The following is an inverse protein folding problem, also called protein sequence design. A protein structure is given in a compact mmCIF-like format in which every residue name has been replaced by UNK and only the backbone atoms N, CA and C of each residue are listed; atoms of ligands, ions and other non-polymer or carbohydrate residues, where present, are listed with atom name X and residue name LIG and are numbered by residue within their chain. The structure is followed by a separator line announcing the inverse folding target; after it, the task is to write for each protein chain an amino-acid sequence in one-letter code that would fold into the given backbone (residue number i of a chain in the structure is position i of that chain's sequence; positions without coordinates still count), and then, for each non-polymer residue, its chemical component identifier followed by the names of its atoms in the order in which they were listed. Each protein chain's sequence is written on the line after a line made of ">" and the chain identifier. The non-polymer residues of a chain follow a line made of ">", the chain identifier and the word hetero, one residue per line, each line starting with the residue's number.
data_IF_365830116753
#
_entry.id   IF_365830116753
#
_cell.length_a   1.000
_cell.length_b   1.000
_cell.length_c   1.000
_cell.angle_alpha   90.00
_cell.angle_beta   90.00
_cell.angle_gamma   90.00
#
_symmetry.space_group_name_H-M   'P 1'
#
loop_
_entity.id
_entity.type
_entity.pdbx_description
1 polymer ?
#
# COMPACT_ATOMS: atom_id res chain seq x y z
N UNK A 1 -20.99 -3.20 5.29
CA UNK A 1 -19.67 -3.86 4.89
C UNK A 1 -18.96 -2.67 4.48
N UNK A 2 -18.18 -1.85 5.03
CA UNK A 2 -16.73 -1.50 4.58
C UNK A 2 -16.63 -1.28 3.68
N UNK A 3 -15.54 -0.72 2.39
CA UNK A 3 -14.52 -0.99 1.52
C UNK A 3 -13.55 -1.65 2.00
N UNK A 4 -12.86 -1.44 3.80
CA UNK A 4 -12.26 -2.48 4.37
C UNK A 4 -12.74 -3.75 4.42
N UNK A 5 -13.73 -3.95 4.68
CA UNK A 5 -14.07 -5.52 5.32
C UNK A 5 -14.48 -6.10 3.80
N UNK A 6 -14.66 -5.50 2.79
CA UNK A 6 -14.63 -5.96 1.63
C UNK A 6 -13.63 -6.61 0.69
N UNK A 7 -12.55 -5.75 1.50
CA UNK A 7 -10.97 -5.87 0.66
C UNK A 7 -10.13 -7.17 1.68
N UNK A 8 -10.47 -6.83 2.43
CA UNK A 8 -10.40 -8.17 3.41
C UNK A 8 -11.08 -9.65 2.95
N UNK A 9 -11.51 -9.83 2.70
CA UNK A 9 -12.80 -10.58 2.36
C UNK A 9 -12.18 -11.07 0.96
N UNK A 10 -11.84 -10.13 0.20
CA UNK A 10 -11.14 -10.12 -0.88
C UNK A 10 -9.80 -10.75 -0.99
N UNK A 11 -8.95 -10.26 -0.40
CA UNK A 11 -7.54 -10.42 -0.35
C UNK A 11 -7.03 -11.89 0.59
N UNK A 12 -8.31 -12.45 1.11
CA UNK A 12 -8.03 -13.67 2.24
C UNK A 12 -8.38 -14.73 0.97
N UNK A 13 -9.02 -14.42 -0.25
CA UNK A 13 -9.44 -15.19 -0.97
C UNK A 13 -8.30 -15.33 -1.79
N UNK A 14 -8.32 -14.01 -2.91
CA UNK A 14 -7.15 -14.27 -4.07
C UNK A 14 -6.06 -14.01 -3.86
N UNK A 15 -5.81 -13.44 -2.49
CA UNK A 15 -4.28 -12.98 -2.49
C UNK A 15 -3.68 -14.06 -1.21
N UNK A 16 -3.74 -14.78 -0.12
CA UNK A 16 -3.81 -15.16 0.49
C UNK A 16 -3.52 -16.99 0.36
N UNK A 17 -2.14 -17.62 0.50
CA UNK A 17 -2.32 -18.88 0.79
C UNK A 17 -1.44 -20.10 2.03
N UNK A 18 -2.37 -20.78 2.67
CA UNK A 18 -1.65 -21.67 3.22
C UNK A 18 -0.80 -22.63 2.72
N UNK A 19 0.93 -23.15 3.17
CA UNK A 19 1.95 -23.96 2.49
C UNK A 19 2.86 -23.76 3.15
N UNK A 20 3.83 -24.37 3.07
CA UNK A 20 4.97 -24.15 3.13
C UNK A 20 5.82 -23.40 2.10
N UNK A 21 6.39 -21.93 2.57
CA UNK A 21 7.01 -20.92 1.13
C UNK A 21 8.32 -20.47 2.01
N UNK A 22 9.34 -20.81 0.77
CA UNK A 22 10.55 -20.25 1.32
C UNK A 22 10.98 -18.75 1.02
N UNK A 23 10.82 -17.51 2.09
CA UNK A 23 11.05 -16.49 1.81
C UNK A 23 12.46 -15.75 0.52
N UNK A 24 12.61 -14.85 0.31
CA UNK A 24 13.74 -13.91 -0.26
C UNK A 24 14.85 -13.92 0.81
N UNK A 25 14.37 -13.90 2.40
CA UNK A 25 15.54 -13.73 3.28
C UNK A 25 15.89 -15.34 3.35
N UNK A 26 15.36 -16.62 3.05
CA UNK A 26 16.09 -17.52 3.41
C UNK A 26 14.78 -18.33 4.52
N UNK A 27 14.35 -17.47 4.86
CA UNK A 27 13.33 -18.24 6.24
C UNK A 27 12.31 -18.79 5.69
N UNK A 28 11.70 -19.95 6.33
CA UNK A 28 10.44 -20.82 6.02
C UNK A 28 9.07 -19.43 6.66
N UNK A 29 8.14 -19.86 5.82
CA UNK A 29 6.29 -19.01 6.51
C UNK A 29 5.47 -20.30 6.21
N UNK A 30 4.97 -20.53 6.45
CA UNK A 30 3.64 -21.19 6.58
C UNK A 30 2.51 -20.87 5.84
N UNK A 31 2.43 -19.50 5.44
CA UNK A 31 1.92 -18.75 4.66
C UNK A 31 2.36 -17.89 3.62
N UNK A 32 1.69 -17.46 2.34
CA UNK A 32 1.94 -16.78 1.68
C UNK A 32 1.00 -15.41 1.06
N UNK A 33 1.54 -14.35 0.64
CA UNK A 33 0.62 -13.24 0.79
C UNK A 33 1.25 -12.88 -0.47
N UNK A 34 0.40 -12.11 -1.88
CA UNK A 34 0.94 -11.63 -2.97
C UNK A 34 -0.59 -10.72 -3.14
N UNK A 35 -0.61 -9.26 -2.61
CA UNK A 35 -1.55 -8.56 -2.91
C UNK A 35 -2.33 -8.13 -3.99
N UNK A 36 -1.09 -8.10 -5.02
CA UNK A 36 -0.88 -7.74 -6.66
C UNK A 36 -2.22 -8.62 -6.96
N UNK A 37 -2.67 -10.01 -6.92
CA UNK A 37 -3.54 -10.28 -7.23
C UNK A 37 -5.35 -9.83 -6.85
N UNK A 38 -5.26 -8.82 -5.59
CA UNK A 38 -6.12 -8.73 -5.15
C UNK A 38 -5.82 -7.14 -5.88
N UNK A 39 -4.80 -6.51 -6.00
CA UNK A 39 -4.92 -4.45 -6.09
C UNK A 39 -5.19 -4.74 -7.67
N UNK A 40 -4.85 -5.70 -8.45
CA UNK A 40 -4.78 -5.77 -10.18
C UNK A 40 -5.89 -6.18 -10.44
N UNK A 41 -7.18 -6.81 -9.44
CA UNK A 41 -8.34 -7.34 -10.27
C UNK A 41 -9.44 -5.91 -9.57
N UNK A 42 -9.99 -5.88 -10.76
CA UNK A 42 -11.10 -4.98 -11.08
C UNK A 42 -11.83 -4.32 -9.90
N UNK A 43 -12.27 -5.93 -8.93
CA UNK A 43 -12.76 -5.13 -7.92
C UNK A 43 -12.06 -5.12 -7.00
N UNK A 44 -11.01 -5.43 -6.34
CA UNK A 44 -9.87 -5.34 -5.58
C UNK A 44 -9.17 -4.43 -5.95
N UNK A 45 -9.19 -3.64 -6.87
CA UNK A 45 -8.44 -2.06 -7.15
C UNK A 45 -9.01 -1.27 -6.56
N UNK A 46 -10.48 -1.41 -7.44
CA UNK A 46 -11.78 -0.06 -6.67
C UNK A 46 -11.90 -0.31 -5.25
N UNK A 47 -12.03 -1.47 -4.30
CA UNK A 47 -12.47 -1.60 -3.00
C UNK A 47 -10.55 -1.06 -2.25
N UNK A 48 -9.24 -1.00 -2.94
CA UNK A 48 -8.28 -0.73 -2.00
C UNK A 48 -8.02 0.83 -2.32
N UNK A 49 -8.07 1.85 -3.66
CA UNK A 49 -8.61 2.99 -3.77
C UNK A 49 -9.30 3.60 -2.60
N UNK A 50 -10.46 2.98 -2.75
CA UNK A 50 -11.72 3.38 -1.40
C UNK A 50 -10.93 2.96 0.03
N UNK A 51 -10.55 2.05 0.06
CA UNK A 51 -10.03 1.87 1.87
C UNK A 51 -9.09 2.92 2.28
N UNK A 52 -8.35 3.21 1.23
CA UNK A 52 -6.71 3.89 1.96
C UNK A 52 -7.69 5.29 1.58
N UNK A 53 -8.34 5.73 0.84
CA UNK A 53 -9.07 7.26 1.11
C UNK A 53 -9.94 7.22 2.47
N UNK A 54 -10.76 6.22 2.71
CA UNK A 54 -11.23 6.17 3.78
C UNK A 54 -10.29 6.10 5.49
N UNK A 55 -9.19 5.52 5.07
CA UNK A 55 -8.27 5.45 5.99
C UNK A 55 -7.37 6.79 6.27
N UNK A 56 -7.04 7.46 4.80
CA UNK A 56 -6.43 8.89 5.54
C UNK A 56 -7.24 9.86 5.73
N UNK A 57 -8.89 9.72 5.64
CA UNK A 57 -10.02 10.57 6.14
C UNK A 57 -10.10 10.41 7.94
N UNK A 58 -10.01 9.69 8.57
CA UNK A 58 -10.41 8.68 9.78
C UNK A 58 -8.72 9.15 10.36
N UNK A 59 -8.19 9.45 9.66
CA UNK A 59 -6.49 9.67 10.28
C UNK A 59 -6.52 11.31 10.13
N UNK A 60 -7.22 11.95 9.56
CA UNK A 60 -6.60 13.51 9.07
C UNK A 60 -5.72 13.59 8.19
N UNK A 61 -5.28 12.86 7.37
CA UNK A 61 -3.86 13.26 6.69
C UNK A 61 -4.25 13.53 5.04
N UNK A 62 -3.41 14.99 5.18
CA UNK A 62 -3.65 15.86 3.55
C UNK A 62 -2.49 15.31 3.16
N UNK A 63 -2.78 15.06 2.00
CA UNK A 63 -1.44 14.91 0.62
C UNK A 63 -1.95 15.28 -0.70
N UNK A 64 -1.68 15.58 -1.26
CA UNK A 64 -1.41 16.01 -2.90
C UNK A 64 -0.92 14.84 -3.68
N UNK A 65 -0.81 13.59 -3.30
CA UNK A 65 -0.04 12.62 -3.90
C UNK A 65 0.21 11.66 -3.06
N UNK A 66 0.00 10.65 -4.08
CA UNK A 66 0.39 8.94 -3.31
C UNK A 66 1.49 8.33 -4.34
N UNK A 67 2.49 7.70 -3.77
CA UNK A 67 3.36 7.06 -4.67
C UNK A 67 4.31 5.71 -3.46
N UNK A 68 4.91 5.05 -4.91
CA UNK A 68 5.52 4.12 -3.56
C UNK A 68 6.79 3.36 -4.96
N UNK A 69 7.37 2.26 -4.83
CA UNK A 69 8.43 1.65 -5.06
C UNK A 69 7.87 0.63 -6.23
N UNK A 70 8.12 0.65 -7.55
CA UNK A 70 7.49 -0.08 -8.52
C UNK A 70 8.09 -1.74 -8.08
N UNK A 71 7.29 -2.68 -8.26
CA UNK A 71 6.09 -2.84 -9.10
C UNK A 71 4.73 -2.92 -7.94
N UNK A 72 4.92 -3.36 -6.34
CA UNK A 72 4.13 -3.48 -5.75
C UNK A 72 3.21 -2.66 -5.29
N UNK A 73 3.87 -1.10 -5.20
CA UNK A 73 3.01 0.40 -5.37
C UNK A 73 1.85 0.11 -6.31
N UNK A 74 2.52 -0.19 -7.52
CA UNK A 74 1.91 0.37 -9.09
C UNK A 74 0.10 0.63 -9.00
N UNK A 75 -0.35 -0.44 -8.92
CA UNK A 75 -1.17 -0.47 -8.71
C UNK A 75 -2.29 -0.15 -7.75
N UNK A 76 -1.63 -0.02 -6.41
CA UNK A 76 -1.95 0.83 -5.29
C UNK A 76 -2.29 2.34 -5.86
N UNK A 77 -0.89 3.04 -6.46
CA UNK A 77 -1.29 4.19 -6.35
C UNK A 77 -1.77 4.41 -7.92
N UNK A 78 -2.23 3.88 -8.60
CA UNK A 78 -3.59 3.91 -9.67
C UNK A 78 -4.98 4.05 -9.10
N UNK A 79 -4.91 3.08 -8.47
CA UNK A 79 -6.30 2.73 -7.50
C UNK A 79 -6.66 4.23 -6.82
N UNK A 80 -5.70 4.41 -6.23
CA UNK A 80 -6.28 5.68 -5.09
C UNK A 80 -6.13 6.99 -5.89
N UNK A 81 -5.51 7.34 -7.14
CA UNK A 81 -5.25 8.23 -7.67
C UNK A 81 -6.87 8.36 -8.23
N UNK A 82 -7.31 7.33 -9.41
CA UNK A 82 -7.96 7.37 -9.97
C UNK A 82 -10.05 7.43 -8.98
N UNK A 83 -9.72 6.48 -7.76
CA UNK A 83 -10.93 6.92 -6.40
C UNK A 83 -10.73 7.88 -6.15
N UNK A 84 -10.00 8.72 -5.96
CA UNK A 84 -9.75 10.52 -5.73
C UNK A 84 -10.46 11.19 -6.34
N UNK A 85 -10.19 10.63 -8.17
CA UNK A 85 -10.79 11.78 -9.12
C UNK A 85 -12.46 11.50 -9.27
N UNK A 86 -12.69 10.06 -8.57
CA UNK A 86 -14.26 9.42 -8.42
C UNK A 86 -14.99 10.35 -7.70
N UNK A 87 -14.34 10.70 -6.73
CA UNK A 87 -14.77 11.36 -5.24
C UNK A 87 -14.58 12.27 -5.69
N UNK A 88 -14.28 13.21 -6.14
CA UNK A 88 -13.71 14.84 -6.37
C UNK A 88 -14.94 15.32 -7.96
N UNK A 89 -15.44 13.88 -8.37
CA UNK A 89 -16.80 14.47 -9.26
C UNK A 89 -18.50 14.33 -8.43
N UNK A 90 -18.05 13.36 -7.29
CA UNK A 90 -19.33 13.58 -6.64
C UNK A 90 -19.63 14.25 -5.32
N UNK A 91 -18.07 14.73 -4.88
CA UNK A 91 -18.18 15.87 -3.91
C UNK A 91 -17.42 16.76 -4.04
N UNK A 92 -18.13 17.75 -4.81
CA UNK A 92 -16.91 19.18 -5.17
C UNK A 92 -16.01 19.38 -4.21
N UNK A 93 -14.75 20.11 -4.10
CA UNK A 93 -14.16 20.32 -3.25
C UNK A 93 -12.89 18.87 -2.09
N UNK A 94 -13.48 18.14 -2.74
CA UNK A 94 -12.93 16.98 -2.40
C UNK A 94 -11.51 16.86 -3.19
N UNK A 95 -10.16 16.68 -2.02
CA UNK A 95 -9.03 16.50 -2.97
C UNK A 95 -8.59 15.70 -3.63
N UNK A 96 -7.79 16.42 -4.65
CA UNK A 96 -7.17 14.52 -5.82
C UNK A 96 -6.12 14.72 -5.71
N UNK A 97 -5.57 13.52 -5.46
CA UNK A 97 -4.48 12.45 -5.02
C UNK A 97 -3.71 12.13 -6.82
N UNK A 98 -2.70 13.13 -6.56
CA UNK A 98 -1.42 12.40 -8.18
C UNK A 98 -0.53 11.34 -7.32
N UNK A 99 -0.45 10.37 -8.84
CA UNK A 99 0.06 9.18 -8.68
C UNK A 99 1.67 9.91 -8.93
N UNK A 100 2.81 9.03 -7.87
CA UNK A 100 3.99 8.99 -8.74
C UNK A 100 4.53 7.46 -8.45
N UNK A 101 5.57 7.33 -9.18
CA UNK A 101 6.61 5.73 -9.35
C UNK A 101 7.50 6.26 -8.92
N UNK A 102 8.20 5.26 -7.37
CA UNK A 102 9.84 5.48 -7.33
C UNK A 102 10.31 3.84 -7.81
N UNK A 103 11.71 3.90 -8.83
CA UNK A 103 12.23 3.37 -9.49
C UNK A 103 13.20 2.46 -8.50
N UNK A 104 13.34 1.06 -8.72
CA UNK A 104 14.65 0.51 -7.71
C UNK A 104 15.98 1.16 -8.22
N UNK A 105 15.74 1.61 -9.56
CA UNK A 105 17.64 1.97 -9.55
C UNK A 105 17.30 3.36 -10.52
N UNK A 106 18.26 4.13 -10.56
CA UNK A 106 17.92 5.47 -11.10
C UNK A 106 18.50 5.11 -12.63
N UNK A 107 17.45 6.13 -13.62
CA UNK A 107 18.01 5.76 -15.30
C UNK A 107 19.29 5.64 -15.59
N UNK A 108 19.72 5.24 -16.78
CA UNK A 108 21.18 5.26 -16.90
C UNK A 108 21.28 5.99 -18.23
N UNK A 109 20.19 6.55 -18.50
CA UNK A 109 20.00 7.54 -19.62
C UNK A 109 18.89 8.64 -19.19
N UNK A 110 19.18 9.78 -19.31
CA UNK A 110 18.00 11.22 -18.66
C UNK A 110 18.58 11.59 -17.73
N UNK A 111 17.36 12.38 -17.32
CA UNK A 111 17.58 13.24 -15.97
C UNK A 111 17.89 12.35 -14.92
N UNK A 112 18.32 11.27 -14.81
CA UNK A 112 19.04 10.45 -13.28
C UNK A 112 17.82 10.45 -12.68
N UNK A 113 16.32 10.76 -12.60
CA UNK A 113 15.38 11.11 -11.77
C UNK A 113 14.69 9.63 -11.22
N UNK A 114 14.90 9.32 -9.67
CA UNK A 114 13.99 7.93 -9.35
C UNK A 114 12.69 7.75 -9.32
N UNK A 115 12.11 9.18 -9.44
CA UNK A 115 10.70 9.19 -9.73
C UNK A 115 9.89 9.64 -11.03
N UNK A 116 8.85 9.35 -11.41
CA UNK A 116 7.89 9.08 -12.76
C UNK A 116 6.80 9.66 -11.80
N UNK A 117 5.87 10.56 -12.45
CA UNK A 117 5.20 10.98 -12.56
C UNK A 117 4.84 12.00 -11.82
N UNK A 118 3.76 12.12 -10.71
CA UNK A 118 3.96 13.99 -9.97
C UNK A 118 5.60 13.75 -8.99
N UNK A 119 6.09 14.96 -9.00
CA UNK A 119 6.92 15.38 -8.22
C UNK A 119 7.31 17.28 -8.15
N UNK A 120 6.89 17.53 -6.93
CA UNK A 120 6.70 18.92 -6.43
C UNK A 120 7.08 19.19 -5.21
N UNK A 121 8.04 20.04 -5.44
CA UNK A 121 9.26 20.35 -4.22
C UNK A 121 8.06 20.67 -2.98
N UNK A 122 8.16 19.88 -1.91
CA UNK A 122 7.16 21.19 -0.83
C UNK A 122 5.99 20.11 -0.77
N UNK A 123 5.60 19.58 -1.57
CA UNK A 123 4.44 18.99 -1.99
C UNK A 123 4.58 17.28 -0.40
N UNK A 124 2.90 17.74 -0.11
CA UNK A 124 2.92 16.22 0.51
C UNK A 124 2.26 15.48 0.01
N UNK A 125 2.72 14.01 0.33
CA UNK A 125 2.67 12.99 -0.36
C UNK A 125 2.58 12.12 0.65
N UNK A 126 1.78 10.52 0.32
CA UNK A 126 1.70 9.26 0.96
C UNK A 126 2.36 8.25 0.19
N UNK A 127 3.08 7.68 1.28
CA UNK A 127 4.10 6.59 0.92
C UNK A 127 3.18 5.09 0.52
N UNK A 128 2.92 4.25 -0.50
CA UNK A 128 2.16 2.77 0.23
C UNK A 128 3.07 2.22 -0.88
N UNK A 129 2.89 0.77 -0.11
CA UNK A 129 3.40 -0.58 -0.36
C UNK A 129 2.40 -1.82 0.03
N UNK A 130 2.31 -2.86 -0.69
CA UNK A 130 1.55 -3.49 -0.70
C UNK A 130 1.49 -4.58 0.65
N UNK A 131 2.79 -5.42 0.48
CA UNK A 131 2.98 -6.00 1.73
C UNK A 131 4.43 -5.22 2.94
N UNK A 132 4.36 -4.85 3.85
CA UNK A 132 5.24 -4.33 4.28
C UNK A 132 6.02 -5.66 5.51
N UNK A 133 7.16 -5.78 4.79
CA UNK A 133 7.84 -7.26 5.69
C UNK A 133 8.55 -6.10 6.37
N UNK A 134 10.13 -6.18 5.89
CA UNK A 134 11.73 -5.36 7.02
C UNK A 134 11.28 -4.23 6.26
N UNK A 135 10.34 -3.43 5.51
CA UNK A 135 10.15 -1.81 5.21
C UNK A 135 11.06 -1.66 4.13
N UNK A 136 12.06 -2.71 3.54
CA UNK A 136 13.28 -1.47 3.15
C UNK A 136 12.60 -1.08 1.53
N UNK A 137 11.61 -1.77 1.02
CA UNK A 137 10.96 -1.44 -0.45
C UNK A 137 10.33 0.41 0.07
N UNK A 138 9.52 0.54 1.17
CA UNK A 138 8.88 1.32 1.79
C UNK A 138 9.95 2.55 2.16
N UNK A 139 11.07 2.19 2.98
CA UNK A 139 12.15 2.99 3.33
C UNK A 139 12.90 3.93 2.30
N UNK A 140 13.23 3.00 1.03
CA UNK A 140 13.19 3.74 -0.40
C UNK A 140 12.61 4.09 -1.15
N UNK A 141 11.72 4.06 -0.72
CA UNK A 141 10.18 5.06 -1.73
C UNK A 141 10.55 6.07 -0.39
N UNK A 142 10.55 6.76 0.72
CA UNK A 142 10.37 7.55 1.84
C UNK A 142 11.63 8.49 1.48
N UNK A 143 12.67 7.53 1.02
CA UNK A 143 14.42 8.74 0.82
C UNK A 143 14.33 9.17 -0.32
N UNK A 144 13.50 8.58 -1.73
CA UNK A 144 13.59 9.20 -3.22
C UNK A 144 12.74 10.29 -2.80
N UNK A 145 11.59 10.42 -2.18
CA UNK A 145 10.05 11.37 -1.78
C UNK A 145 10.97 12.26 -1.51
N UNK A 146 12.08 12.11 -0.50
CA UNK A 146 12.89 13.39 0.32
C UNK A 146 13.66 14.21 -0.58
N UNK A 147 14.34 13.30 -1.33
CA UNK A 147 15.64 13.33 -2.23
C UNK A 147 14.95 14.20 -3.01
N UNK A 148 13.61 14.16 -3.73
CA UNK A 148 13.46 15.02 -4.58
C UNK A 148 12.37 16.38 -3.97
N UNK A 149 12.71 16.76 -2.82
CA UNK A 149 12.18 17.93 -2.03
C UNK A 149 10.66 17.54 -1.50
N UNK A 150 9.79 16.50 -1.18
CA UNK A 150 8.53 16.22 -1.67
C UNK A 150 8.44 15.92 0.23
N UNK A 151 7.67 15.94 1.16
CA UNK A 151 7.29 15.79 2.62
C UNK A 151 6.38 14.85 2.67
N UNK A 152 6.87 13.76 3.41
CA UNK A 152 6.19 12.64 3.39
C UNK A 152 4.78 12.57 4.72
N UNK A 153 4.12 12.50 4.36
CA UNK A 153 2.61 13.22 5.61
C UNK A 153 2.47 11.97 6.03
N UNK A 154 2.48 10.70 5.26
CA UNK A 154 1.70 9.16 5.92
C UNK A 154 2.76 8.41 5.31
N UNK A 155 2.48 7.08 5.75
CA UNK A 155 3.06 6.06 5.24
C UNK A 155 2.06 4.94 5.25
N UNK A 156 1.35 4.18 4.28
CA UNK A 156 0.34 2.99 4.46
C UNK A 156 1.05 2.02 3.51
N UNK A 157 0.46 0.80 4.60
CA UNK A 157 1.03 -0.60 3.95
C UNK A 157 -0.78 -0.95 3.71
N UNK A 158 -1.06 -2.28 2.56
CA UNK A 158 -2.12 -3.03 2.56
C UNK A 158 -1.95 -3.83 3.85
N UNK A 159 -0.71 -4.73 3.76
CA UNK A 159 -0.54 -5.73 4.84
C UNK A 159 0.83 -5.68 5.64
N UNK A 160 0.58 -5.88 6.56
CA UNK A 160 1.74 -5.53 7.57
C UNK A 160 1.96 -7.13 8.36
N UNK A 161 3.32 -7.51 8.02
CA UNK A 161 4.07 -9.03 8.63
C UNK A 161 4.24 -8.60 9.49
N UNK A 162 3.96 -8.40 10.75
CA UNK A 162 3.89 -8.19 12.19
C UNK A 162 5.37 -8.70 12.26
N UNK A 163 5.20 -9.88 12.49
CA UNK A 163 6.42 -11.18 12.70
C UNK A 163 7.89 -11.28 11.90
N UNK A 164 8.26 -9.81 10.92
CA UNK A 164 8.75 -9.66 9.98
C UNK A 164 10.00 -8.09 10.56
N UNK A 165 8.88 -7.38 11.93
CA UNK A 165 9.78 -6.29 12.69
C UNK A 165 10.50 -5.47 11.60
N UNK A 166 9.21 -4.91 10.76
CA UNK A 166 9.77 -4.08 9.97
C UNK A 166 9.37 -2.40 10.63
N UNK A 167 7.93 -2.32 11.24
CA UNK A 167 7.70 -1.69 11.58
C UNK A 167 8.84 -0.54 12.68
N UNK A 168 9.50 -0.93 13.32
CA UNK A 168 10.39 0.12 13.87
C UNK A 168 11.09 1.03 13.24
N UNK A 169 11.71 -0.13 12.05
CA UNK A 169 12.69 1.08 11.11
C UNK A 169 11.68 1.97 9.94
N UNK A 170 11.11 1.58 9.72
CA UNK A 170 9.57 2.44 9.09
C UNK A 170 9.16 3.61 9.85
N UNK A 171 8.86 3.64 10.95
CA UNK A 171 8.81 4.85 11.51
C UNK A 171 9.30 5.62 12.16
N UNK A 172 10.65 5.41 11.98
CA UNK A 172 12.18 5.67 12.30
C UNK A 172 12.48 6.33 10.87
N UNK A 173 12.26 5.59 9.81
CA UNK A 173 12.19 6.56 8.57
C UNK A 173 11.22 7.18 8.20
N UNK A 174 10.03 7.02 8.52
CA UNK A 174 9.34 7.83 8.54
C UNK A 174 9.17 9.46 9.22
N UNK A 175 9.74 9.53 10.21
CA UNK A 175 10.25 10.96 11.03
C UNK A 175 9.00 11.22 11.29
N UNK A 176 8.35 11.00 12.03
CA UNK A 176 7.04 11.22 12.80
C UNK A 176 6.12 11.30 11.74
N UNK A 177 5.72 11.01 10.58
CA UNK A 177 5.05 10.50 9.39
C UNK A 177 4.43 9.47 10.22
N UNK A 178 3.08 9.51 10.09
CA UNK A 178 2.38 8.06 10.74
C UNK A 178 2.57 6.57 9.81
N UNK A 179 3.12 5.67 10.37
CA UNK A 179 2.99 4.40 9.58
C UNK A 179 1.80 3.70 10.04
N UNK A 180 0.36 3.84 9.19
CA UNK A 180 -0.67 2.82 8.77
C UNK A 180 -0.82 1.98 8.20
N UNK A 181 -1.87 0.34 8.65
CA UNK A 181 -1.89 -0.58 8.08
C UNK A 181 -3.36 -0.37 7.36
N UNK A 182 -3.53 -1.46 6.11
CA UNK A 182 -5.23 -1.64 6.51
C UNK A 182 -5.74 -2.80 7.21
N UNK A 183 -4.59 -3.65 7.36
CA UNK A 183 -4.78 -5.14 7.57
C UNK A 183 -3.10 -5.57 8.68
N UNK A 184 -3.63 -6.51 9.61
CA UNK A 184 -2.50 -7.29 9.71
C UNK A 184 -2.35 -8.74 8.95
N UNK A 185 -1.20 -9.82 8.58
CA UNK A 185 -1.15 -10.91 8.19
C UNK A 185 -2.27 -11.97 9.00
N UNK A 186 -2.39 -11.53 9.88
CA UNK A 186 -3.43 -12.23 11.02
C UNK A 186 -4.57 -11.99 10.51
N UNK A 187 -4.84 -11.05 10.07
CA UNK A 187 -6.32 -10.21 9.94
C UNK A 187 -6.90 -11.55 8.88
N UNK A 188 -5.81 -11.08 7.49
CA UNK A 188 -6.18 -11.80 6.35
C UNK A 188 -6.11 -13.36 6.40
N UNK A 189 -5.34 -13.65 7.39
CA UNK A 189 -5.06 -15.51 7.71
C UNK A 189 -6.23 -15.92 8.22
N UNK A 190 -7.19 -15.27 9.51
CA UNK A 190 -8.09 -15.52 10.13
C UNK A 190 -9.39 -15.32 9.43
N UNK A 191 -9.54 -14.37 8.79
CA UNK A 191 -10.83 -14.47 7.47
C UNK A 191 -10.49 -15.48 6.10
N UNK A 192 -9.52 -16.03 5.81
CA UNK A 192 -9.23 -17.06 5.46
C UNK A 192 -9.52 -18.02 5.45
N UNK A 193 -9.82 -18.41 6.90
CA UNK A 193 -10.07 -19.51 8.03
C UNK A 193 -11.42 -19.97 7.98
N UNK A 194 -11.74 -18.56 8.19
CA UNK A 194 -13.15 -18.22 8.54
C UNK A 194 -13.81 -19.21 6.82
N UNK A 195 -13.66 -18.31 5.93
CA UNK A 195 -14.02 -18.64 4.63
C UNK A 195 -14.11 -20.05 4.62
N UNK A 196 -12.72 -20.80 4.81
CA UNK A 196 -12.63 -22.03 4.72
C UNK A 196 -14.19 -22.96 5.38
N UNK A 197 -13.95 -22.96 6.19
CA UNK A 197 -15.01 -23.21 7.87
C UNK A 197 -16.24 -22.88 7.06
N UNK A 198 -16.61 -21.70 6.89
CA UNK A 198 -17.82 -21.59 6.21
C UNK A 198 -17.67 -22.30 4.34
N UNK A 199 -17.32 -22.83 4.18
CA UNK A 199 -17.24 -23.34 2.29
C UNK A 199 -17.46 -24.85 2.81
N UNK A 200 -16.88 -25.48 3.68
CA UNK A 200 -17.02 -26.81 4.33
C UNK A 200 -18.48 -27.37 5.32
N UNK A 201 -18.95 -26.11 5.63
CA UNK A 201 -20.84 -26.29 6.04
C UNK A 201 -21.78 -26.29 5.05
N UNK A 202 -21.56 -26.36 3.69
CA UNK A 202 -22.48 -26.37 2.61
C UNK A 202 -21.91 -27.32 1.88
#
# INVERSE_FOLDING_TARGET
>A
MSSAEQLLSLLARTSFKLGQFKLSSGATSDYYIDCRTTTLHAEGGRLTGHAILELLEEHNIQAEAVGGLTMGADPIVSNVATASAWRAQQHPGAPLLHGFLVRKAEKAHGTGRRIEGFCREGARVIIVDDVCTTGASTIAAIEAAREAGMIVAAVVCIVEREEANGRPALESAASGAPFLRLFSAEDVRAEHLHQLASAASH
#
